data_IF_474009331773
#
_entry.id   IF_474009331773
#
_cell.length_a   1.000
_cell.length_b   1.000
_cell.length_c   1.000
_cell.angle_alpha   90.00
_cell.angle_beta   90.00
_cell.angle_gamma   90.00
#
_symmetry.space_group_name_H-M   'P 1'
#
loop_
_entity.id
_entity.type
_entity.pdbx_description
1 polymer ?
#
# COMPACT_ATOMS: atom_id res chain seq x y z
N UNK A 1 8.47 9.54 -9.74
CA UNK A 1 8.48 8.05 -9.74
C UNK A 1 6.76 7.36 -9.38
N UNK A 2 6.55 7.19 -10.48
CA UNK A 2 5.10 6.61 -10.73
C UNK A 2 4.83 5.23 -10.88
N UNK A 3 5.63 4.74 -11.47
CA UNK A 3 5.79 3.16 -12.21
C UNK A 3 4.87 2.63 -10.77
N UNK A 4 5.29 1.26 -11.87
CA UNK A 4 4.46 0.04 -11.32
C UNK A 4 5.93 -0.42 -10.17
N UNK A 5 5.63 -0.82 -8.47
CA UNK A 5 6.18 -0.61 -7.49
C UNK A 5 7.66 -1.05 -7.53
N UNK A 6 7.77 -2.14 -8.26
CA UNK A 6 9.45 -3.50 -8.52
C UNK A 6 9.95 -2.24 -9.30
N UNK A 7 9.89 -1.80 -10.05
CA UNK A 7 10.39 -0.39 -10.75
C UNK A 7 10.82 0.79 -10.05
N UNK A 8 10.53 0.81 -8.81
CA UNK A 8 10.83 2.48 -8.69
C UNK A 8 11.96 2.37 -7.82
N UNK A 9 12.76 1.54 -7.06
CA UNK A 9 14.26 1.39 -6.80
C UNK A 9 15.24 1.91 -7.82
N UNK A 10 15.47 1.43 -9.56
CA UNK A 10 15.94 1.19 -10.43
C UNK A 10 15.32 2.97 -10.60
N UNK A 11 14.01 3.76 -10.92
CA UNK A 11 13.58 4.62 -10.94
C UNK A 11 14.53 5.83 -10.03
N UNK A 12 14.87 5.62 -8.97
CA UNK A 12 14.86 6.58 -8.02
C UNK A 12 16.20 6.54 -7.94
N UNK A 13 17.22 5.58 -8.46
CA UNK A 13 18.52 5.53 -8.70
C UNK A 13 19.33 6.02 -9.76
N UNK A 14 18.14 5.94 -10.76
CA UNK A 14 19.11 6.97 -12.15
C UNK A 14 18.39 8.69 -11.77
N UNK A 15 17.47 8.88 -10.88
CA UNK A 15 17.18 10.32 -10.31
C UNK A 15 18.58 10.53 -9.63
N UNK A 16 19.24 10.06 -8.45
CA UNK A 16 20.17 10.24 -8.23
C UNK A 16 21.47 9.95 -8.72
N UNK A 17 21.52 9.38 -9.84
CA UNK A 17 22.75 9.40 -10.84
C UNK A 17 22.75 10.46 -11.76
N UNK A 18 21.79 11.00 -11.99
CA UNK A 18 21.59 12.69 -12.77
C UNK A 18 22.03 13.61 -11.91
N UNK A 19 21.82 13.63 -9.97
CA UNK A 19 22.28 14.47 -9.66
C UNK A 19 20.46 15.38 -9.69
N UNK A 20 19.46 14.78 -9.41
CA UNK A 20 18.05 15.21 -8.76
C UNK A 20 17.82 14.85 -7.63
N UNK A 21 16.66 16.09 -7.24
CA UNK A 21 15.81 15.44 -6.14
C UNK A 21 14.77 14.59 -6.51
N UNK A 22 14.49 13.76 -5.72
CA UNK A 22 13.33 12.66 -6.17
C UNK A 22 11.92 12.56 -5.78
N UNK A 23 10.73 12.61 -6.12
CA UNK A 23 9.50 12.65 -6.04
C UNK A 23 9.27 11.08 -5.97
N UNK A 24 8.78 9.88 -5.15
CA UNK A 24 8.51 8.64 -5.39
C UNK A 24 7.14 8.75 -4.71
N UNK A 25 5.71 7.88 -5.61
CA UNK A 25 4.61 7.50 -4.88
C UNK A 25 5.20 6.11 -4.10
N UNK A 26 4.18 5.69 -3.02
CA UNK A 26 4.00 4.89 -1.95
C UNK A 26 4.07 3.28 -3.01
N UNK A 27 4.25 1.94 -2.53
CA UNK A 27 5.34 1.55 -1.56
C UNK A 27 6.77 1.98 -2.28
N UNK A 28 7.70 2.45 -1.64
CA UNK A 28 8.74 2.65 -1.95
C UNK A 28 9.39 1.84 -2.36
N UNK A 29 9.54 0.48 -2.16
CA UNK A 29 10.46 -1.11 -2.63
C UNK A 29 9.32 -1.65 -2.49
N UNK A 30 9.41 -3.12 -2.98
CA UNK A 30 8.76 -4.26 -2.88
C UNK A 30 9.52 -5.67 -1.60
N UNK A 31 10.68 -5.63 -1.62
CA UNK A 31 11.73 -6.03 -1.02
C UNK A 31 12.38 -5.40 0.00
N UNK A 32 12.33 -6.30 1.03
CA UNK A 32 14.28 -5.74 2.20
C UNK A 32 15.33 -5.94 1.10
N UNK A 33 15.77 -6.42 0.77
CA UNK A 33 16.88 -6.50 0.00
C UNK A 33 16.83 -4.88 -0.97
N UNK A 34 15.93 -4.86 -1.37
CA UNK A 34 15.59 -3.33 -1.73
C UNK A 34 15.45 -2.60 -0.89
N UNK A 35 15.10 -2.33 0.20
CA UNK A 35 14.87 -1.65 1.55
C UNK A 35 16.69 -1.52 1.84
N UNK A 36 17.43 -1.77 1.93
CA UNK A 36 18.69 -1.94 2.07
C UNK A 36 19.51 -1.15 1.35
N UNK A 37 19.42 -1.26 -0.22
CA UNK A 37 20.22 -0.62 -1.44
C UNK A 37 19.67 0.64 -1.49
N UNK A 38 18.48 0.61 -1.20
CA UNK A 38 17.79 2.26 -0.91
C UNK A 38 18.50 2.69 -0.07
N UNK A 39 18.32 2.50 1.14
CA UNK A 39 19.25 3.14 2.62
C UNK A 39 21.02 3.45 2.25
N UNK A 40 21.86 2.48 1.22
CA UNK A 40 22.76 3.14 0.79
C UNK A 40 22.71 3.71 -0.47
N UNK A 41 21.76 3.95 -1.10
CA UNK A 41 21.82 4.93 -2.19
C UNK A 41 21.23 6.39 -1.05
N UNK A 42 20.79 6.62 -0.39
CA UNK A 42 20.47 7.72 0.32
C UNK A 42 21.23 8.30 1.38
N UNK A 43 22.35 7.02 1.99
CA UNK A 43 23.86 7.18 2.34
C UNK A 43 24.89 8.15 1.09
N UNK A 44 25.08 7.63 0.37
CA UNK A 44 25.77 8.14 -0.56
C UNK A 44 25.34 8.94 -1.26
N UNK A 45 24.25 9.72 -1.74
CA UNK A 45 23.45 10.68 -2.37
C UNK A 45 23.01 11.83 -1.75
N UNK A 46 22.78 11.76 0.16
CA UNK A 46 22.05 12.64 0.97
C UNK A 46 20.41 12.07 1.09
N UNK A 47 20.05 12.25 2.49
CA UNK A 47 19.04 11.91 2.85
C UNK A 47 17.85 12.62 2.30
N UNK A 48 17.86 13.92 2.08
CA UNK A 48 17.02 15.18 1.81
C UNK A 48 16.84 14.85 -0.01
N UNK A 49 17.65 14.21 -0.63
CA UNK A 49 17.22 13.52 -2.26
C UNK A 49 15.94 12.95 -2.17
N UNK A 50 15.55 12.45 -1.58
CA UNK A 50 14.41 11.65 -1.59
C UNK A 50 13.14 12.17 -0.80
N UNK A 51 11.94 12.25 -1.70
CA UNK A 51 10.42 12.95 -1.13
C UNK A 51 9.93 11.47 -1.49
N UNK A 52 8.76 11.08 -0.41
CA UNK A 52 7.85 9.97 -0.55
C UNK A 52 6.28 10.74 -0.64
N UNK A 53 5.74 10.11 -1.47
CA UNK A 53 4.25 10.32 -1.15
C UNK A 53 3.17 9.78 -0.44
N UNK A 54 3.63 9.57 1.12
CA UNK A 54 2.63 9.48 2.11
C UNK A 54 1.73 10.71 2.64
N UNK A 55 1.16 11.43 1.84
CA UNK A 55 0.50 12.23 1.42
C UNK A 55 -1.21 12.37 2.80
N UNK A 56 -1.11 11.06 3.41
CA UNK A 56 -1.95 11.40 4.84
C UNK A 56 -1.18 11.91 6.05
N UNK A 57 -0.13 11.90 5.98
CA UNK A 57 0.82 12.59 6.96
C UNK A 57 0.07 14.28 6.96
N UNK A 58 -0.73 14.72 6.14
CA UNK A 58 -0.95 16.08 5.54
C UNK A 58 -2.21 16.23 6.03
N UNK A 59 -2.77 14.65 6.22
CA UNK A 59 -4.50 14.56 6.07
C UNK A 59 -5.25 15.65 7.87
N UNK A 60 -6.01 16.38 7.24
CA UNK A 60 -6.25 17.11 8.53
C UNK A 60 -6.53 16.17 9.56
N UNK A 61 -7.84 15.17 9.91
CA UNK A 61 -7.75 14.56 11.10
C UNK A 61 -6.23 13.62 11.28
N UNK A 62 -5.14 13.81 10.47
CA UNK A 62 -3.91 13.13 11.12
C UNK A 62 -3.22 14.15 11.77
N UNK A 63 -2.95 15.02 11.20
CA UNK A 63 -2.72 16.89 11.63
C UNK A 63 -3.05 17.13 13.16
N UNK A 64 -4.48 16.72 13.80
CA UNK A 64 -5.36 17.32 14.63
C UNK A 64 -4.93 16.33 15.59
N UNK A 65 -4.74 14.62 15.19
CA UNK A 65 -4.23 13.83 16.20
C UNK A 65 -2.88 14.13 16.74
N UNK A 66 -2.19 14.59 15.91
CA UNK A 66 -0.69 15.03 16.24
C UNK A 66 -0.64 16.31 17.10
N UNK A 67 -1.55 17.03 17.06
CA UNK A 67 -1.46 18.16 17.61
C UNK A 67 -1.83 18.13 19.48
N UNK A 68 -3.28 16.96 19.19
CA UNK A 68 -3.37 16.77 20.79
C UNK A 68 -2.45 15.58 21.16
N UNK A 69 -1.91 14.39 20.48
CA UNK A 69 -0.90 13.91 21.23
C UNK A 69 0.36 15.22 21.50
N UNK A 70 0.75 15.82 20.99
CA UNK A 70 1.67 16.53 21.29
C UNK A 70 1.46 17.64 22.57
N UNK A 71 0.46 17.44 22.74
CA UNK A 71 -0.09 18.59 23.88
C UNK A 71 -0.60 17.78 24.86
N UNK A 72 -0.27 16.28 24.63
CA UNK A 72 -0.51 15.43 26.11
C UNK A 72 -1.97 15.15 26.11
N UNK A 73 -3.09 15.53 25.48
CA UNK A 73 -4.58 15.20 25.32
C UNK A 73 -4.60 13.27 25.53
N UNK A 74 -3.73 13.24 24.72
CA UNK A 74 -4.14 11.44 25.00
C UNK A 74 -3.22 10.65 25.53
N UNK A 75 -2.91 11.01 26.46
CA UNK A 75 -2.04 10.18 27.53
C UNK A 75 -0.68 9.59 27.16
N UNK A 76 -0.51 8.31 27.91
CA UNK A 76 0.36 7.03 27.26
C UNK A 76 -0.88 5.87 26.56
N UNK A 77 -0.53 5.69 24.70
CA UNK A 77 -0.99 4.91 24.17
C UNK A 77 -1.09 3.82 24.87
N UNK A 78 -1.90 2.95 25.23
CA UNK A 78 -1.87 1.64 25.30
C UNK A 78 -2.21 0.45 24.20
N UNK A 79 -3.11 1.14 22.98
CA UNK A 79 -3.35 0.14 22.08
C UNK A 79 -4.01 1.29 20.83
N UNK A 80 -3.89 0.16 19.51
CA UNK A 80 -4.64 0.80 18.57
C UNK A 80 -5.36 0.15 17.50
N UNK A 81 -6.88 0.08 17.58
CA UNK A 81 -7.21 -1.13 16.77
C UNK A 81 -7.51 -0.09 15.52
N UNK A 82 -7.63 -0.43 14.25
CA UNK A 82 -7.64 0.15 13.42
C UNK A 82 -8.67 -0.87 12.36
N UNK A 83 -9.73 -0.52 11.34
CA UNK A 83 -10.20 -0.89 10.27
C UNK A 83 -10.40 -0.48 9.05
N UNK A 84 -10.13 -1.12 7.90
CA UNK A 84 -10.28 -0.02 6.62
C UNK A 84 -10.92 -1.18 5.77
N UNK A 85 -11.38 -0.87 5.18
CA UNK A 85 -12.96 -1.27 3.95
C UNK A 85 -13.08 -0.64 3.22
N UNK A 86 -12.54 -1.40 2.07
CA UNK A 86 -12.67 -0.95 0.40
C UNK A 86 -13.77 -1.24 -0.04
N UNK A 87 -14.37 -0.28 -0.75
CA UNK A 87 -15.39 -0.77 -1.52
C UNK A 87 -14.95 -1.66 -2.41
N UNK A 88 -15.65 -2.32 -3.20
CA UNK A 88 -16.00 -3.37 -4.30
C UNK A 88 -14.88 -3.16 -5.70
N UNK A 89 -15.67 -1.77 -5.66
CA UNK A 89 -15.00 -1.12 -7.23
C UNK A 89 -12.81 -1.01 -6.74
N UNK A 90 -12.45 -1.07 -5.56
CA UNK A 90 -11.81 -0.37 -5.30
C UNK A 90 -10.63 -1.82 -5.00
N UNK A 91 -11.45 -2.60 -4.32
CA UNK A 91 -10.46 -4.13 -4.10
C UNK A 91 -10.67 -5.09 -5.73
N UNK A 92 -11.35 -4.77 -6.96
CA UNK A 92 -11.56 -4.96 -8.23
C UNK A 92 -10.45 -4.61 -9.01
N UNK A 93 -10.42 -3.00 -8.61
CA UNK A 93 -9.05 -2.54 -9.40
C UNK A 93 -7.64 -3.22 -9.37
N UNK A 94 -7.34 -3.65 -7.78
CA UNK A 94 -6.28 -4.40 -7.56
C UNK A 94 -6.35 -5.66 -8.15
N UNK A 95 -7.44 -6.21 -8.06
CA UNK A 95 -7.35 -7.93 -8.73
C UNK A 95 -7.65 -8.05 -10.67
N UNK A 96 -7.34 -6.55 -10.95
CA UNK A 96 -7.39 -6.46 -12.32
C UNK A 96 -6.08 -5.81 -13.08
N UNK A 97 -5.41 -5.62 -12.40
CA UNK A 97 -3.82 -5.09 -13.41
C UNK A 97 -2.77 -5.79 -12.47
N UNK A 98 -1.68 -5.38 -12.81
CA UNK A 98 -0.13 -5.47 -12.31
C UNK A 98 0.05 -5.94 -10.60
N UNK A 99 -0.69 -4.82 -10.01
CA UNK A 99 -0.70 -5.06 -8.46
C UNK A 99 -1.52 -6.69 -7.67
N UNK A 100 -2.18 -7.25 -8.88
CA UNK A 100 -2.32 -8.77 -8.33
C UNK A 100 -1.56 -9.39 -8.02
N UNK A 101 -0.30 -9.25 -8.49
CA UNK A 101 1.28 -9.75 -9.00
C UNK A 101 2.05 -9.72 -7.59
N UNK A 102 2.43 -10.73 -6.69
CA UNK A 102 3.24 -10.36 -5.50
C UNK A 102 4.85 -9.87 -6.11
N UNK A 103 5.12 -10.19 -7.27
CA UNK A 103 6.59 -9.79 -7.68
C UNK A 103 6.69 -8.25 -7.89
N UNK A 104 5.20 -7.70 -8.59
CA UNK A 104 5.25 -6.57 -8.89
C UNK A 104 4.97 -5.45 -8.17
N UNK A 105 3.72 -6.15 -7.25
CA UNK A 105 3.42 -5.13 -6.17
C UNK A 105 4.10 -5.33 -4.22
N UNK A 106 4.56 -6.45 -3.83
CA UNK A 106 5.34 -6.53 -2.79
C UNK A 106 4.10 -7.61 -1.93
N UNK A 107 2.71 -7.21 -2.09
CA UNK A 107 2.41 -7.65 -1.21
C UNK A 107 0.39 -7.20 -1.05
N UNK A 108 -0.47 -7.30 -0.72
CA UNK A 108 -1.86 -6.75 -0.31
C UNK A 108 -1.05 -5.42 0.59
N UNK A 109 -0.86 -5.85 1.87
CA UNK A 109 -0.53 -4.85 3.02
C UNK A 109 0.57 -3.89 2.50
N UNK A 110 1.48 -4.04 1.96
CA UNK A 110 2.49 -3.44 1.27
C UNK A 110 1.82 -2.13 0.00
N UNK A 111 0.77 -2.55 -0.95
CA UNK A 111 0.63 -1.82 -1.55
C UNK A 111 -0.24 -1.08 -1.08
N UNK A 112 -1.34 -1.18 -0.03
CA UNK A 112 -2.72 -0.48 0.10
C UNK A 112 -2.34 0.03 1.30
N UNK A 113 -1.99 -0.66 2.10
CA UNK A 113 -1.59 -0.47 4.09
C UNK A 113 -0.78 -0.04 4.41
N UNK A 114 0.59 0.49 3.25
CA UNK A 114 1.90 0.78 4.09
C UNK A 114 1.40 2.50 4.36
N UNK A 115 0.42 3.27 4.30
CA UNK A 115 0.60 4.20 4.65
C UNK A 115 -0.24 4.22 5.74
N UNK A 116 -1.08 3.56 6.05
CA UNK A 116 -1.70 3.09 7.23
C UNK A 116 -0.83 2.57 8.34
N UNK A 117 -0.12 1.52 8.10
CA UNK A 117 0.89 1.46 9.01
C UNK A 117 2.54 2.42 9.41
N UNK A 118 2.37 3.36 8.03
CA UNK A 118 2.66 4.88 8.69
C UNK A 118 2.42 5.67 9.98
N UNK A 119 1.12 5.51 9.36
CA UNK A 119 0.06 6.75 10.71
C UNK A 119 0.75 5.99 11.84
N UNK A 120 0.15 4.85 12.14
CA UNK A 120 0.01 4.21 13.07
C UNK A 120 1.78 4.32 14.24
N UNK A 121 2.62 3.73 12.83
CA UNK A 121 4.07 3.78 13.39
C UNK A 121 4.26 5.70 13.90
N UNK A 122 3.82 6.55 13.24
CA UNK A 122 3.72 7.85 13.51
C UNK A 122 3.22 8.09 15.04
N UNK A 123 1.97 7.68 15.07
CA UNK A 123 1.01 8.04 16.21
C UNK A 123 1.99 7.80 17.91
N UNK A 124 2.05 5.98 17.66
CA UNK A 124 3.01 5.33 18.89
C UNK A 124 4.15 5.90 18.81
N UNK A 125 5.09 6.53 17.42
CA UNK A 125 6.52 6.41 18.14
C UNK A 125 7.81 5.81 18.48
N UNK A 126 7.37 4.00 18.44
CA UNK A 126 8.20 3.38 18.33
C UNK A 126 7.75 2.24 16.73
N UNK A 127 9.04 1.36 17.28
CA UNK A 127 9.25 0.08 16.18
C UNK A 127 8.13 -0.91 16.10
N UNK A 128 7.77 -1.71 16.04
CA UNK A 128 6.84 -2.80 16.20
C UNK A 128 8.28 -4.26 16.69
N UNK A 129 7.84 -4.96 17.31
CA UNK A 129 8.84 -5.54 17.68
C UNK A 129 8.57 -6.91 17.84
N UNK A 130 7.43 -7.36 17.23
CA UNK A 130 6.47 -8.67 17.13
C UNK A 130 5.26 -8.23 15.90
N UNK A 131 5.22 -9.27 14.85
CA UNK A 131 4.22 -8.77 14.25
C UNK A 131 2.79 -10.54 13.84
N UNK A 132 2.11 -10.81 14.26
CA UNK A 132 1.36 -11.59 13.57
C UNK A 132 0.09 -11.52 12.75
N UNK A 133 -0.08 -12.17 11.48
CA UNK A 133 -1.02 -11.77 10.93
C UNK A 133 -1.40 -13.49 10.07
N UNK A 134 -3.19 -12.85 9.62
CA UNK A 134 -3.67 -13.55 9.39
C UNK A 134 -4.51 -13.14 8.24
N UNK A 135 -4.68 -13.88 6.94
CA UNK A 135 -5.03 -13.41 5.57
C UNK A 135 -5.91 -13.79 4.43
N UNK A 136 -6.51 -13.73 3.56
CA UNK A 136 -6.47 -14.58 2.60
C UNK A 136 -7.31 -14.24 1.55
N UNK A 137 -7.54 -14.96 0.59
CA UNK A 137 -8.61 -14.76 -0.45
C UNK A 137 -10.29 -15.09 -0.57
N UNK A 138 -11.03 -14.32 -0.20
CA UNK A 138 -12.25 -15.24 -0.51
C UNK A 138 -13.37 -14.18 -1.43
N UNK A 139 -13.40 -12.73 -1.28
CA UNK A 139 -14.24 -11.98 -2.30
C UNK A 139 -13.60 -12.24 -3.77
N UNK A 140 -12.84 -12.35 -4.35
CA UNK A 140 -12.72 -12.19 -5.50
C UNK A 140 -11.92 -13.53 -6.14
N UNK A 141 -13.00 -14.51 -6.04
CA UNK A 141 -12.54 -16.12 -6.28
C UNK A 141 -13.89 -16.46 -7.62
N UNK A 142 -13.75 -17.37 -7.65
CA UNK A 142 -14.85 -17.48 -8.82
C UNK A 142 -15.55 -17.91 -8.03
N UNK A 143 -16.21 -18.89 -7.47
CA UNK A 143 -17.06 -19.35 -6.45
C UNK A 143 -17.71 -18.24 -6.02
N UNK A 144 -17.46 -17.56 -5.37
CA UNK A 144 -18.22 -15.94 -5.34
C UNK A 144 -18.56 -14.88 -6.80
N UNK A 145 -18.36 -14.99 -7.66
CA UNK A 145 -18.89 -14.55 -8.87
C UNK A 145 -20.20 -14.39 -8.38
N UNK A 146 -20.48 -12.97 -8.40
CA UNK A 146 -22.00 -12.16 -8.05
C UNK A 146 -23.07 -12.55 -9.21
N UNK A 147 -22.63 -12.53 -10.46
CA UNK A 147 -23.28 -13.42 -11.73
C UNK A 147 -24.27 -14.89 -11.46
N UNK A 148 -23.34 -15.44 -11.03
CA UNK A 148 -23.92 -17.15 -10.60
C UNK A 148 -24.53 -17.03 -9.34
N UNK A 149 -25.28 -15.73 -8.49
CA UNK A 149 -26.19 -15.79 -8.10
C UNK A 149 -27.20 -14.44 -8.59
N UNK A 150 -26.97 -14.03 -9.97
CA UNK A 150 -28.10 -13.82 -10.94
C UNK A 150 -27.82 -12.17 -11.29
N UNK A 151 -26.56 -11.15 -10.34
CA UNK A 151 -25.98 -9.92 -10.43
C UNK A 151 -26.14 -9.85 -11.43
N UNK A 152 -26.30 -9.27 -12.44
CA UNK A 152 -26.07 -8.94 -13.70
C UNK A 152 -25.10 -7.40 -14.40
N UNK A 153 -25.45 -6.53 -13.24
CA UNK A 153 -24.47 -5.24 -13.19
C UNK A 153 -23.15 -5.64 -12.54
N UNK A 154 -22.15 -5.18 -12.96
CA UNK A 154 -20.76 -5.54 -13.11
C UNK A 154 -19.71 -4.37 -12.92
N UNK A 155 -20.98 -2.79 -12.93
CA UNK A 155 -20.22 -1.86 -13.18
C UNK A 155 -19.81 -1.32 -12.14
N UNK A 156 -19.86 -1.76 -11.07
CA UNK A 156 -19.21 -1.48 -9.69
C UNK A 156 -17.66 -2.05 -9.73
N UNK A 157 -17.84 -2.89 -10.38
CA UNK A 157 -16.17 -3.75 -10.32
C UNK A 157 -15.43 -3.21 -11.60
N UNK A 158 -15.98 -2.27 -12.20
CA UNK A 158 -15.47 -2.26 -13.39
C UNK A 158 -15.07 -0.30 -13.30
N UNK A 159 -15.70 0.42 -12.38
CA UNK A 159 -15.64 1.74 -12.25
C UNK A 159 -14.19 2.41 -12.64
N UNK A 160 -12.98 1.54 -12.23
CA UNK A 160 -11.76 1.82 -12.45
C UNK A 160 -11.15 1.17 -13.89
N UNK A 161 -10.27 2.05 -14.45
CA UNK A 161 -9.92 1.60 -15.73
C UNK A 161 -8.59 0.67 -15.20
N UNK A 162 -8.60 -0.51 -16.07
CA UNK A 162 -7.16 -1.43 -16.04
C UNK A 162 -5.96 -0.80 -16.51
N UNK A 163 -4.90 -0.71 -15.80
CA UNK A 163 -3.49 -0.64 -15.97
C UNK A 163 -2.72 -1.93 -16.88
N UNK A 164 -1.62 -1.29 -17.00
CA UNK A 164 -0.56 -2.75 -17.50
C UNK A 164 -0.93 -3.78 -16.70
N UNK A 165 -0.64 -5.33 -17.90
CA UNK A 165 -0.95 -6.46 -17.26
C UNK A 165 -3.01 -6.39 -16.51
N UNK A 166 -3.52 -5.68 -17.71
CA UNK A 166 -4.79 -5.56 -17.26
C UNK A 166 -5.90 -6.72 -17.23
N UNK A 167 -6.92 -6.74 -16.60
CA UNK A 167 -8.22 -8.43 -16.85
C UNK A 167 -8.91 -7.36 -16.79
N UNK A 168 -10.31 -7.90 -17.62
CA UNK A 168 -11.70 -8.29 -17.45
C UNK A 168 -12.54 -8.80 -16.27
N UNK A 169 -11.40 -9.93 -16.40
CA UNK A 169 -11.66 -11.44 -15.39
C UNK A 169 -11.64 -11.07 -13.72
N UNK A 170 -12.29 -10.15 -13.02
CA UNK A 170 -12.62 -9.87 -12.02
C UNK A 170 -12.35 -11.05 -10.93
N UNK A 171 -13.40 -11.98 -10.88
CA UNK A 171 -13.63 -12.95 -9.79
C UNK A 171 -13.05 -14.15 -10.79
N UNK A 172 -12.34 -14.56 -12.01
CA UNK A 172 -11.68 -15.42 -12.44
C UNK A 172 -10.08 -15.30 -12.32
N UNK A 173 -9.89 -14.28 -11.71
CA UNK A 173 -8.38 -13.78 -11.88
C UNK A 173 -6.86 -14.85 -11.21
N UNK A 174 -6.06 -14.57 -11.78
CA UNK A 174 -5.07 -15.34 -11.54
C UNK A 174 -3.93 -14.52 -10.43
N UNK A 175 -4.81 -13.73 -9.77
CA UNK A 175 -3.88 -12.89 -8.44
C UNK A 175 -3.03 -14.00 -7.44
N UNK A 176 -2.24 -13.41 -7.31
CA UNK A 176 -1.42 -13.93 -5.82
C UNK A 176 -1.90 -13.41 -5.02
N UNK A 177 -2.42 -11.94 -4.35
CA UNK A 177 -2.42 -11.21 -3.46
C UNK A 177 -4.06 -11.75 -2.80
N UNK A 178 -4.02 -11.26 -1.59
CA UNK A 178 -5.32 -11.68 -0.57
C UNK A 178 -6.11 -10.42 -1.21
N UNK A 179 -7.50 -10.88 -0.01
CA UNK A 179 -8.28 -9.77 0.10
C UNK A 179 -8.95 -9.63 1.07
N UNK A 180 -8.40 -10.31 2.09
CA UNK A 180 -8.43 -9.80 3.39
C UNK A 180 -7.43 -10.15 5.10
N UNK A 181 -7.49 -9.29 5.68
CA UNK A 181 -5.90 -9.74 6.44
C UNK A 181 -5.89 -8.72 8.07
N UNK A 182 -6.04 -9.31 9.08
CA UNK A 182 -6.18 -8.95 10.20
C UNK A 182 -4.61 -8.92 10.62
N UNK A 183 -4.18 -8.42 11.14
CA UNK A 183 -2.42 -8.49 11.30
C UNK A 183 -2.70 -7.46 12.97
N UNK A 184 -1.43 -8.31 14.27
CA UNK A 184 -1.63 -7.85 15.30
C UNK A 184 -0.09 -7.67 15.59
#
# INVERSE_FOLDING_TARGET
>A
VGSPNHMHLDHIRAGFEAGLKVFSEKPIVVTPEQSFELARLLARYGRDRLLIGLVLRYAPLYRDLRAAQAAGQLGDIVSIEASEHIPPYHGAFFMRDWRRYDRYAGGFMLEKCCHDIDLYNGVIGARPSKVASFGGRRTFVPANDPRKRGINDMDVYHRKPVGWEGTDKVFDSDAEIIDYQVAI
#
